data_IF_168413085337
#
_entry.id   IF_168413085337
#
_cell.length_a   1.000
_cell.length_b   1.000
_cell.length_c   1.000
_cell.angle_alpha   90.00
_cell.angle_beta   90.00
_cell.angle_gamma   90.00
#
_symmetry.space_group_name_H-M   'P 1'
#
loop_
_entity.id
_entity.type
_entity.pdbx_description
1 polymer ?
#
# COMPACT_ATOMS: atom_id res chain seq x y z
N UNK A 1 -37.67 -7.10 23.50
CA UNK A 1 -38.17 -8.07 22.38
C UNK A 1 -37.88 -6.95 20.56
N UNK A 2 -36.90 -6.99 20.49
CA UNK A 2 -36.83 -6.10 18.79
C UNK A 2 -36.94 -6.54 18.34
N UNK A 3 -38.69 -6.67 17.50
CA UNK A 3 -38.76 -7.21 16.62
C UNK A 3 -38.06 -6.87 15.19
N UNK A 4 -37.23 -8.04 14.85
CA UNK A 4 -36.57 -7.75 13.54
C UNK A 4 -37.52 -7.57 11.95
N UNK A 5 -37.67 -6.62 11.65
CA UNK A 5 -38.31 -6.35 10.76
C UNK A 5 -38.22 -7.08 9.28
N UNK A 6 -39.04 -7.44 9.06
CA UNK A 6 -38.83 -8.44 7.22
C UNK A 6 -38.25 -7.18 6.37
N UNK A 7 -37.34 -7.62 5.60
CA UNK A 7 -37.06 -6.13 4.31
C UNK A 7 -37.58 -7.30 3.04
N UNK A 8 -38.79 -6.33 2.46
CA UNK A 8 -39.56 -6.77 1.41
C UNK A 8 -38.23 -7.04 0.30
N UNK A 9 -38.16 -7.60 -0.68
CA UNK A 9 -37.89 -7.70 -2.05
C UNK A 9 -38.32 -6.49 -2.57
N UNK A 10 -38.85 -4.91 -3.15
CA UNK A 10 -38.41 -4.11 -3.32
C UNK A 10 -37.25 -2.94 -2.50
N UNK A 11 -37.33 -3.46 -1.05
CA UNK A 11 -36.18 -2.20 -0.11
C UNK A 11 -34.84 -3.38 -0.34
N UNK A 12 -34.94 -4.94 -0.51
CA UNK A 12 -33.68 -5.23 -1.22
C UNK A 12 -33.17 -4.68 -2.25
N UNK A 13 -34.11 -4.95 -3.54
CA UNK A 13 -33.19 -3.93 -4.95
C UNK A 13 -33.15 -2.59 -4.98
N UNK A 14 -33.53 -2.06 -3.75
CA UNK A 14 -33.55 -0.79 -3.63
C UNK A 14 -31.86 -0.23 -2.78
N UNK A 15 -31.74 -1.36 -1.99
CA UNK A 15 -30.40 -1.27 -1.26
C UNK A 15 -29.49 -1.80 -2.35
N UNK A 16 -29.46 -2.61 -2.85
CA UNK A 16 -28.46 -3.64 -3.93
C UNK A 16 -28.38 -2.34 -4.96
N UNK A 17 -29.40 -1.61 -5.39
CA UNK A 17 -29.07 -0.48 -6.75
C UNK A 17 -27.89 0.45 -5.92
N UNK A 18 -28.81 1.24 -4.81
CA UNK A 18 -28.08 2.11 -4.41
C UNK A 18 -26.24 1.93 -4.17
N UNK A 19 -26.14 0.62 -3.30
CA UNK A 19 -24.61 -0.12 -2.86
C UNK A 19 -24.24 -0.28 -4.78
N UNK A 20 -24.77 -0.69 -5.72
CA UNK A 20 -24.05 -0.42 -6.80
C UNK A 20 -23.31 1.28 -7.54
N UNK A 21 -24.46 1.73 -7.14
CA UNK A 21 -24.25 3.46 -7.38
C UNK A 21 -22.98 4.02 -6.58
N UNK A 22 -22.61 3.21 -5.28
CA UNK A 22 -21.53 3.51 -4.58
C UNK A 22 -22.33 4.51 -3.44
N UNK A 23 -23.18 4.21 -3.19
CA UNK A 23 -23.81 4.54 -1.41
C UNK A 23 -23.19 3.90 -0.89
N UNK A 24 -22.63 4.73 0.48
CA UNK A 24 -22.10 3.80 1.84
C UNK A 24 -23.19 2.96 2.79
N UNK A 25 -22.83 2.54 3.20
CA UNK A 25 -23.66 1.24 3.98
C UNK A 25 -24.56 2.21 5.04
N UNK A 26 -24.02 3.24 5.73
CA UNK A 26 -24.55 4.20 6.53
C UNK A 26 -25.52 4.94 6.02
N UNK A 27 -25.52 5.63 4.87
CA UNK A 27 -26.26 6.66 4.08
C UNK A 27 -27.93 5.82 3.67
N UNK A 28 -27.30 4.63 3.69
CA UNK A 28 -28.15 3.73 2.13
C UNK A 28 -29.47 3.13 3.73
N UNK A 29 -28.83 2.96 4.91
CA UNK A 29 -29.20 2.58 6.55
C UNK A 29 -30.33 3.68 6.48
N UNK A 30 -29.36 5.20 6.38
CA UNK A 30 -30.33 6.63 6.68
C UNK A 30 -31.72 6.50 5.56
N UNK A 31 -31.34 5.80 4.67
CA UNK A 31 -32.51 6.22 3.34
C UNK A 31 -33.58 5.44 3.99
N UNK A 32 -32.80 4.14 4.33
CA UNK A 32 -34.79 3.25 5.34
C UNK A 32 -35.04 4.02 6.33
N UNK A 33 -35.01 5.42 6.41
CA UNK A 33 -35.24 6.01 8.29
C UNK A 33 -34.52 4.75 9.49
N UNK A 34 -33.45 4.24 8.94
CA UNK A 34 -32.57 3.29 10.11
C UNK A 34 -33.98 2.02 10.15
N UNK A 35 -34.28 1.15 9.58
CA UNK A 35 -35.24 0.32 9.45
C UNK A 35 -34.28 -0.52 9.61
N UNK A 36 -33.45 -0.41 9.38
CA UNK A 36 -32.36 -1.93 9.15
C UNK A 36 -30.81 -0.99 9.26
N UNK A 37 -29.78 -1.93 10.20
CA UNK A 37 -28.57 -1.41 10.24
C UNK A 37 -27.46 -1.14 9.60
N UNK A 38 -26.67 -0.27 9.62
CA UNK A 38 -25.30 -0.23 8.69
C UNK A 38 -25.06 -1.65 8.43
N UNK A 39 -25.10 -2.15 9.28
CA UNK A 39 -24.10 -3.83 9.41
C UNK A 39 -24.82 -4.62 8.63
N UNK A 40 -26.39 -4.87 8.67
CA UNK A 40 -27.20 -5.73 8.15
C UNK A 40 -27.54 -5.34 7.11
N UNK A 41 -27.10 -4.00 6.17
CA UNK A 41 -27.38 -3.25 4.66
C UNK A 41 -25.71 -3.83 3.90
N UNK A 42 -24.68 -3.95 4.98
CA UNK A 42 -22.98 -4.79 4.94
C UNK A 42 -23.15 -6.07 4.10
N UNK A 43 -23.94 -6.53 5.09
CA UNK A 43 -23.90 -8.37 4.92
C UNK A 43 -25.22 -8.76 4.02
N UNK A 44 -26.02 -7.84 3.44
CA UNK A 44 -27.06 -7.82 2.25
C UNK A 44 -26.14 -7.82 1.08
N UNK A 45 -25.33 -6.72 1.34
CA UNK A 45 -24.55 -6.40 -0.12
C UNK A 45 -23.47 -7.29 -0.22
N UNK A 46 -23.02 -7.63 0.92
CA UNK A 46 -21.59 -8.75 0.53
C UNK A 46 -22.12 -10.15 -0.13
N UNK A 47 -23.62 -10.64 0.53
CA UNK A 47 -24.84 -11.70 -0.45
C UNK A 47 -24.64 -11.79 -1.62
N UNK A 48 -24.69 -10.95 -2.30
CA UNK A 48 -25.01 -9.99 -3.73
C UNK A 48 -23.64 -9.80 -4.32
N UNK A 49 -23.13 -10.19 -3.53
CA UNK A 49 -21.46 -9.90 -4.39
C UNK A 49 -21.12 -8.33 -4.44
N UNK A 50 -21.93 -7.53 -3.74
CA UNK A 50 -21.56 -5.62 -3.82
C UNK A 50 -20.75 -5.76 -2.72
N UNK A 51 -19.48 -4.57 -2.72
CA UNK A 51 -18.78 -4.08 -1.57
C UNK A 51 -18.88 -2.56 -2.21
N UNK A 52 -20.22 -1.99 -1.76
CA UNK A 52 -20.22 -0.88 -2.04
C UNK A 52 -19.16 0.48 -0.87
N UNK A 53 -18.35 0.14 -0.59
CA UNK A 53 -16.99 0.60 0.34
C UNK A 53 -16.20 0.56 -0.61
N UNK A 54 -15.50 -0.42 -1.67
CA UNK A 54 -14.58 -0.62 -2.81
C UNK A 54 -15.24 0.32 -3.93
N UNK A 55 -16.44 0.38 -4.41
CA UNK A 55 -16.94 1.16 -5.38
C UNK A 55 -16.99 2.87 -5.06
N UNK A 56 -17.66 3.07 -3.56
CA UNK A 56 -17.37 4.42 -3.06
C UNK A 56 -16.23 4.74 -3.21
N UNK A 57 -14.56 3.69 -2.80
CA UNK A 57 -13.35 4.18 -2.82
C UNK A 57 -13.00 4.46 -4.25
N UNK A 58 -12.71 3.30 -5.17
CA UNK A 58 -12.88 4.02 -6.61
C UNK A 58 -13.40 5.21 -7.16
N UNK A 59 -14.98 5.18 -7.38
CA UNK A 59 -15.45 6.62 -7.75
C UNK A 59 -14.41 7.73 -6.88
N UNK A 60 -14.67 8.08 -5.81
CA UNK A 60 -14.09 8.58 -5.13
C UNK A 60 -12.76 9.26 -5.72
N UNK A 61 -11.76 8.01 -6.12
CA UNK A 61 -10.20 7.98 -6.52
C UNK A 61 -10.77 8.83 -7.59
N UNK A 62 -11.63 8.54 -8.70
CA UNK A 62 -11.85 8.84 -10.03
C UNK A 62 -12.33 9.76 -10.08
N UNK A 63 -13.13 10.81 -8.89
CA UNK A 63 -14.11 12.29 -8.98
C UNK A 63 -12.20 12.74 -8.19
N UNK A 64 -11.66 12.63 -7.54
CA UNK A 64 -10.14 13.23 -7.34
C UNK A 64 -9.20 13.45 -7.95
N UNK A 65 -9.07 12.52 -9.17
CA UNK A 65 -8.21 13.01 -10.53
C UNK A 65 -8.58 13.81 -11.71
N UNK A 66 -10.16 13.30 -11.55
CA UNK A 66 -10.58 14.37 -12.72
C UNK A 66 -10.47 16.00 -12.07
N UNK A 67 -10.70 16.06 -10.67
CA UNK A 67 -10.70 17.47 -10.26
C UNK A 67 -8.85 17.93 -9.98
N UNK A 68 -8.63 17.17 -10.28
CA UNK A 68 -7.18 17.64 -9.68
C UNK A 68 -6.19 17.47 -11.29
N UNK A 69 -7.14 17.04 -12.36
CA UNK A 69 -6.65 17.36 -13.87
C UNK A 69 -7.28 18.54 -14.03
N UNK A 70 -8.84 18.90 -13.88
CA UNK A 70 -9.23 20.38 -14.18
C UNK A 70 -8.41 21.22 -13.30
N UNK A 71 -7.85 21.18 -12.08
CA UNK A 71 -6.90 22.21 -11.29
C UNK A 71 -5.54 22.32 -11.99
N UNK A 72 -4.95 21.82 -12.38
CA UNK A 72 -3.67 21.72 -12.87
C UNK A 72 -3.26 21.48 -14.32
N UNK A 73 -4.18 21.40 -15.39
CA UNK A 73 -4.04 21.07 -16.63
C UNK A 73 -3.27 19.76 -16.68
N UNK A 74 -3.00 18.87 -15.75
CA UNK A 74 -2.19 17.64 -16.38
C UNK A 74 -3.76 16.28 -16.23
N UNK A 75 -3.74 16.01 -17.47
CA UNK A 75 -4.08 14.51 -17.60
C UNK A 75 -3.94 13.07 -16.82
N UNK A 76 -4.26 13.38 -15.58
CA UNK A 76 -4.28 12.28 -14.50
C UNK A 76 -4.34 11.27 -14.92
N UNK A 77 -3.42 10.44 -15.40
CA UNK A 77 -3.69 8.81 -16.15
C UNK A 77 -3.86 7.81 -14.76
N UNK A 78 -4.51 6.81 -14.96
CA UNK A 78 -4.35 5.90 -13.64
C UNK A 78 -2.99 4.93 -13.48
N UNK A 79 -2.01 5.95 -14.01
CA UNK A 79 -0.32 5.58 -13.83
C UNK A 79 -0.15 6.63 -12.73
N UNK A 80 -0.35 7.65 -13.02
CA UNK A 80 0.26 8.73 -12.46
C UNK A 80 -0.64 8.69 -11.04
N UNK A 81 -2.11 8.40 -10.67
CA UNK A 81 -2.60 8.10 -9.60
C UNK A 81 -2.43 7.13 -8.94
N UNK A 82 -1.97 6.14 -9.34
CA UNK A 82 -0.86 5.07 -8.26
C UNK A 82 -0.03 5.40 -8.38
N UNK A 83 0.86 6.17 -8.75
CA UNK A 83 2.16 7.16 -8.55
C UNK A 83 1.72 7.91 -7.40
N UNK A 84 0.35 8.84 -6.87
CA UNK A 84 -0.13 9.55 -6.00
C UNK A 84 -0.11 8.77 -4.41
N UNK A 85 -0.80 7.66 -4.91
CA UNK A 85 -0.77 6.77 -3.70
C UNK A 85 -0.03 5.32 -3.26
N UNK A 86 0.57 5.43 -4.04
CA UNK A 86 2.33 5.07 -3.48
C UNK A 86 3.04 6.23 -2.83
N UNK A 87 3.01 7.31 -3.61
CA UNK A 87 2.85 8.68 -2.52
C UNK A 87 3.02 8.72 -0.50
N UNK A 88 1.46 8.74 -0.79
CA UNK A 88 1.01 8.61 0.55
C UNK A 88 1.12 7.38 1.01
N UNK A 89 0.78 6.46 0.32
CA UNK A 89 1.33 5.17 1.43
C UNK A 89 2.91 4.73 1.93
N UNK A 90 3.82 5.55 1.23
CA UNK A 90 5.06 5.43 1.19
C UNK A 90 5.69 6.90 2.07
N UNK A 91 5.03 7.68 2.27
CA UNK A 91 5.08 9.12 3.19
C UNK A 91 4.65 8.84 4.73
N UNK A 92 3.47 8.06 4.75
CA UNK A 92 3.46 7.17 6.24
C UNK A 92 4.69 6.80 6.63
N UNK A 93 5.40 5.32 6.19
CA UNK A 93 6.31 5.12 6.28
C UNK A 93 7.63 5.32 6.50
N UNK A 94 8.15 6.49 5.65
CA UNK A 94 8.99 7.57 6.21
C UNK A 94 8.61 8.16 7.10
N UNK A 95 7.89 8.80 7.51
CA UNK A 95 7.64 9.12 8.96
C UNK A 95 7.93 8.65 10.04
N UNK A 96 7.22 6.92 10.27
CA UNK A 96 7.43 6.31 10.74
C UNK A 96 8.76 5.97 10.94
N UNK A 97 9.63 5.74 10.15
CA UNK A 97 11.24 5.73 9.87
C UNK A 97 11.98 6.42 10.43
N UNK A 98 11.84 7.84 10.10
CA UNK A 98 12.43 8.93 11.08
C UNK A 98 12.32 9.23 12.18
N UNK A 99 11.07 8.82 12.63
CA UNK A 99 10.88 9.08 14.12
C UNK A 99 11.80 7.54 15.18
N UNK A 100 11.75 6.60 14.26
CA UNK A 100 12.58 5.49 14.88
C UNK A 100 13.93 5.75 14.67
N UNK A 101 14.65 6.37 13.80
CA UNK A 101 15.83 6.75 13.42
C UNK A 101 16.27 7.69 14.63
N UNK A 102 15.51 9.25 15.04
CA UNK A 102 15.79 9.62 16.11
C UNK A 102 15.91 9.22 17.34
N UNK A 103 14.45 8.08 17.20
CA UNK A 103 14.69 7.35 18.82
C UNK A 103 16.06 6.65 19.17
N UNK A 104 16.42 6.10 18.04
CA UNK A 104 18.12 5.43 18.15
C UNK A 104 19.20 6.56 17.86
N UNK A 105 19.25 7.48 17.70
CA UNK A 105 20.31 8.78 17.47
C UNK A 105 20.63 8.86 16.13
N UNK A 106 20.60 7.57 15.20
CA UNK A 106 20.44 8.09 13.64
C UNK A 106 20.28 9.04 13.07
N UNK A 107 21.49 9.67 12.02
CA UNK A 107 21.54 10.57 11.60
C UNK A 107 20.45 10.78 10.42
N UNK A 108 19.30 11.73 10.33
CA UNK A 108 18.32 12.04 9.38
C UNK A 108 18.56 13.37 8.62
N UNK A 109 18.79 13.41 7.98
CA UNK A 109 18.84 14.42 6.68
C UNK A 109 18.63 14.26 4.86
N UNK A 110 17.41 13.85 4.99
CA UNK A 110 17.15 13.51 3.70
C UNK A 110 15.46 13.92 3.71
N UNK A 111 14.86 14.98 2.34
CA UNK A 111 13.74 15.04 2.35
C UNK A 111 12.83 13.95 1.37
N UNK A 112 11.43 13.95 2.06
CA UNK A 112 10.80 12.77 1.07
C UNK A 112 10.71 12.71 -0.43
N UNK A 113 10.92 13.91 -0.84
CA UNK A 113 10.91 14.61 -2.51
C UNK A 113 12.52 14.16 -3.08
N UNK A 114 12.97 13.40 -2.44
CA UNK A 114 14.38 13.12 -2.57
C UNK A 114 14.42 11.45 -3.08
N UNK A 115 13.55 10.76 -2.93
CA UNK A 115 13.46 9.33 -3.22
C UNK A 115 12.52 9.04 -4.13
N UNK A 116 12.85 7.88 -5.00
CA UNK A 116 12.36 7.23 -5.63
C UNK A 116 11.48 6.13 -5.52
N UNK A 117 10.38 5.82 -6.42
CA UNK A 117 10.18 4.51 -5.70
C UNK A 117 9.13 3.85 -7.50
N UNK A 118 10.76 3.25 -7.08
CA UNK A 118 10.46 2.16 -8.38
C UNK A 118 9.84 0.93 -8.14
N UNK A 119 9.01 0.30 -9.65
CA UNK A 119 8.06 -0.63 -9.28
C UNK A 119 8.66 -2.00 -9.23
N UNK A 120 9.98 -1.95 -9.54
CA UNK A 120 10.80 -3.19 -8.91
C UNK A 120 11.59 -2.94 -8.09
N UNK A 121 12.36 -4.15 -7.53
CA UNK A 121 13.82 -3.51 -6.47
C UNK A 121 14.48 -3.73 -7.55
N UNK A 122 15.41 -2.28 -6.94
CA UNK A 122 17.01 -2.75 -7.48
C UNK A 122 17.96 -3.45 -7.59
N UNK A 123 18.17 -4.14 -6.74
CA UNK A 123 18.70 -5.16 -6.17
C UNK A 123 18.08 -6.78 -6.64
N UNK A 124 16.96 -7.16 -6.21
CA UNK A 124 16.28 -8.58 -6.46
C UNK A 124 15.77 -8.35 -8.29
N UNK A 125 15.26 -7.09 -8.50
CA UNK A 125 15.03 -7.23 -9.68
C UNK A 125 13.13 -7.69 -9.22
N UNK A 126 12.36 -7.89 -8.74
CA UNK A 126 11.24 -8.61 -8.01
C UNK A 126 10.14 -7.51 -7.99
N UNK A 127 9.21 -7.36 -8.52
CA UNK A 127 8.05 -6.02 -8.31
C UNK A 127 7.51 -5.88 -7.32
N UNK A 128 7.81 -4.29 -6.99
CA UNK A 128 7.04 -4.03 -5.30
C UNK A 128 5.84 -3.62 -5.04
N UNK A 129 5.35 -4.85 -3.65
CA UNK A 129 4.21 -4.11 -3.95
C UNK A 129 4.06 -3.04 -2.52
N UNK A 130 3.74 -1.72 -2.92
CA UNK A 130 3.47 -0.68 -1.79
C UNK A 130 1.97 -0.75 -1.60
N UNK A 131 1.22 -1.82 -1.71
CA UNK A 131 -0.02 -1.73 -0.98
C UNK A 131 -0.42 -3.14 0.16
N UNK A 132 0.45 -3.86 0.16
CA UNK A 132 0.47 -5.29 0.74
C UNK A 132 -0.03 -4.79 2.31
N UNK A 133 -1.12 -5.04 2.81
CA UNK A 133 -1.71 -5.03 3.82
C UNK A 133 -0.47 -5.27 5.28
N UNK A 134 0.06 -6.51 4.99
CA UNK A 134 1.57 -7.00 5.95
C UNK A 134 2.55 -6.80 5.09
N UNK A 135 3.83 -7.06 5.95
CA UNK A 135 4.79 -6.73 5.25
C UNK A 135 5.30 -8.19 4.44
N UNK A 136 6.19 -8.28 3.71
CA UNK A 136 6.10 -9.31 2.61
C UNK A 136 7.35 -9.32 2.00
N UNK A 137 8.12 -10.30 1.55
CA UNK A 137 9.06 -10.17 1.00
C UNK A 137 9.61 -9.03 -0.07
N UNK A 138 8.50 -8.76 -1.06
CA UNK A 138 8.55 -7.65 -2.18
C UNK A 138 7.56 -6.53 -1.67
N UNK A 139 7.47 -5.86 -0.30
CA UNK A 139 7.51 -5.16 0.31
C UNK A 139 8.36 -3.80 0.65
N UNK A 140 7.74 -2.90 -0.04
CA UNK A 140 9.19 -1.80 -0.33
C UNK A 140 9.57 -1.48 1.46
N UNK A 141 11.07 -0.90 1.36
CA UNK A 141 11.65 -0.61 2.56
C UNK A 141 12.81 0.12 2.13
N UNK A 142 12.94 1.55 3.34
CA UNK A 142 13.96 2.59 2.98
C UNK A 142 15.36 1.78 3.42
N UNK A 143 16.48 1.83 2.95
CA UNK A 143 17.77 1.11 3.30
C UNK A 143 18.96 2.28 2.88
N UNK A 144 19.83 2.05 3.63
CA UNK A 144 21.09 3.43 3.51
C UNK A 144 21.99 2.30 2.74
N UNK A 145 22.22 2.56 1.72
CA UNK A 145 23.64 2.36 1.24
C UNK A 145 24.47 2.02 1.88
N UNK A 146 25.33 3.07 2.77
CA UNK A 146 26.09 2.81 4.21
C UNK A 146 25.45 3.50 5.09
N UNK A 147 25.15 2.16 6.09
CA UNK A 147 24.59 1.99 7.31
C UNK A 147 25.13 3.38 7.71
N UNK A 148 26.69 3.54 8.19
CA UNK A 148 27.04 4.82 9.13
C UNK A 148 26.72 6.12 8.65
N UNK A 149 26.91 6.41 7.69
CA UNK A 149 26.07 7.83 7.68
C UNK A 149 24.60 8.07 7.44
N UNK A 150 23.89 7.12 7.81
CA UNK A 150 22.50 7.22 8.38
C UNK A 150 21.44 7.62 7.20
N UNK A 151 20.58 8.43 7.39
CA UNK A 151 19.28 8.76 6.24
C UNK A 151 19.51 10.14 5.90
N UNK A 152 20.19 10.28 4.84
CA UNK A 152 21.29 11.18 4.04
C UNK A 152 20.77 11.24 2.86
N UNK A 153 20.63 12.48 2.07
CA UNK A 153 20.79 12.94 0.70
C UNK A 153 21.69 11.98 0.07
N UNK A 154 21.16 11.06 -1.02
CA UNK A 154 21.91 10.09 -1.71
C UNK A 154 21.95 9.04 -1.53
N UNK A 155 22.31 8.84 0.51
CA UNK A 155 22.34 7.66 0.83
C UNK A 155 21.26 6.47 1.23
N UNK A 156 20.21 7.27 0.73
CA UNK A 156 19.12 6.41 0.79
C UNK A 156 18.33 5.76 -0.58
N UNK A 157 17.64 4.31 -0.50
CA UNK A 157 17.40 3.83 -1.54
C UNK A 157 15.75 3.07 -0.82
N UNK A 158 14.95 2.85 -2.02
CA UNK A 158 14.03 1.96 -2.22
C UNK A 158 13.70 0.58 -2.36
N UNK A 159 14.01 -0.56 -1.52
CA UNK A 159 14.57 -2.00 -2.08
C UNK A 159 13.24 -2.67 -1.29
N UNK A 160 13.21 -4.19 -2.12
CA UNK A 160 11.94 -4.92 -0.84
C UNK A 160 12.63 -5.39 -0.17
N UNK A 161 12.17 -5.60 0.54
CA UNK A 161 12.35 -5.93 2.71
C UNK A 161 12.95 -7.36 2.55
N UNK A 162 12.99 -8.15 1.50
CA UNK A 162 13.33 -8.93 0.96
C UNK A 162 15.34 -8.76 0.97
N UNK A 163 15.58 -7.89 -0.12
CA UNK A 163 16.91 -7.37 -0.24
C UNK A 163 17.42 -6.89 1.14
N UNK A 164 16.60 -5.95 1.71
CA UNK A 164 16.95 -5.12 2.81
C UNK A 164 17.65 -6.04 3.88
N UNK A 165 16.55 -7.41 4.26
CA UNK A 165 16.97 -8.42 5.18
C UNK A 165 18.50 -9.03 5.08
N UNK A 166 18.67 -9.55 3.37
CA UNK A 166 19.95 -10.14 3.20
C UNK A 166 20.54 -8.86 3.02
N UNK A 167 21.14 -7.66 2.68
CA UNK A 167 21.83 -6.47 3.18
C UNK A 167 21.99 -6.66 4.59
N UNK A 168 21.39 -6.44 5.16
CA UNK A 168 21.43 -6.13 6.76
C UNK A 168 22.49 -4.83 7.26
N UNK A 169 23.35 -5.14 7.61
CA UNK A 169 24.59 -4.53 8.04
C UNK A 169 26.07 -4.70 7.29
N UNK A 170 25.63 -5.29 6.54
CA UNK A 170 26.81 -6.39 5.86
C UNK A 170 27.71 -5.68 4.80
N UNK A 171 28.69 -5.59 5.15
CA UNK A 171 29.85 -5.25 3.91
C UNK A 171 29.63 -5.74 2.57
N UNK A 172 30.25 -5.16 1.54
CA UNK A 172 29.90 -5.44 0.56
C UNK A 172 31.15 -6.46 -0.23
N UNK A 173 32.21 -6.54 0.47
CA UNK A 173 33.04 -7.41 1.07
C UNK A 173 32.89 -9.07 1.62
N UNK A 174 32.29 -8.76 2.77
CA UNK A 174 31.07 -10.06 3.65
C UNK A 174 30.34 -10.85 2.43
N UNK A 175 29.36 -10.20 2.11
CA UNK A 175 28.58 -10.00 1.53
C UNK A 175 28.66 -11.51 -0.27
N UNK A 176 30.41 -10.74 -0.84
CA UNK A 176 30.87 -11.23 -2.16
C UNK A 176 31.81 -12.85 -1.31
N UNK A 177 32.01 -12.82 -0.25
CA UNK A 177 32.67 -13.77 0.58
C UNK A 177 31.64 -14.94 0.61
N UNK A 178 30.20 -14.84 1.48
CA UNK A 178 28.80 -15.19 1.50
C UNK A 178 28.65 -16.26 0.42
N UNK A 179 28.74 -15.14 -0.63
CA UNK A 179 28.10 -15.66 -2.57
C UNK A 179 29.29 -16.86 -2.83
N UNK A 180 30.20 -16.43 -2.66
CA UNK A 180 31.36 -17.61 -3.08
C UNK A 180 31.42 -18.75 -2.51
N UNK A 181 30.89 -18.90 -1.11
CA UNK A 181 31.11 -19.82 -0.17
C UNK A 181 30.18 -20.79 -0.85
N UNK A 182 28.62 -20.37 -1.19
CA UNK A 182 27.24 -21.23 -1.15
C UNK A 182 27.72 -21.05 -2.56
N UNK A 183 27.92 -20.69 -3.15
CA UNK A 183 28.67 -21.49 -4.65
C UNK A 183 29.55 -22.42 -5.00
N UNK A 184 30.40 -22.60 -4.11
CA UNK A 184 31.69 -23.56 -3.77
C UNK A 184 31.15 -24.68 -3.55
N UNK A 185 30.23 -24.45 -2.56
CA UNK A 185 29.96 -25.20 -1.46
C UNK A 185 28.36 -25.80 -2.62
N UNK A 186 27.41 -25.96 -3.52
CA UNK A 186 27.16 -26.30 -4.40
C UNK A 186 27.81 -26.50 -5.96
N UNK A 187 29.01 -26.46 -5.66
CA UNK A 187 29.90 -27.31 -7.30
C UNK A 187 29.07 -28.42 -6.81
N UNK A 188 28.66 -29.59 -8.57
CA UNK A 188 28.86 -31.20 -8.09
C UNK A 188 30.49 -31.34 -7.68
N UNK A 189 30.47 -32.44 -7.40
CA UNK A 189 32.26 -32.83 -7.25
C UNK A 189 32.17 -33.80 -8.65
N UNK A 190 33.68 -33.27 -9.04
CA UNK A 190 33.62 -33.77 -10.31
C UNK A 190 34.49 -35.13 -10.40
N UNK A 191 33.30 -35.82 -10.70
CA UNK A 191 33.31 -37.18 -10.86
C UNK A 191 34.41 -37.92 -12.02
#
# INVERSE_FOLDING_TARGET
MTFRQKITKDELSLILEKAREGMGYTDISRMLNNKITKQRVKQLCLKHNIDAHHIKTEKGLQEKAERMTAKWGVNWSNKEYRRSLIYQTMRQKFRAKRANATRIGKPWAIEFGELDFPTHCPVLGIELDYFAEKTQENSPSFDCLDPSKGYVSGNVVVISWRANRIKNDGTAQEHRAIASFIENALKPSAS
#
